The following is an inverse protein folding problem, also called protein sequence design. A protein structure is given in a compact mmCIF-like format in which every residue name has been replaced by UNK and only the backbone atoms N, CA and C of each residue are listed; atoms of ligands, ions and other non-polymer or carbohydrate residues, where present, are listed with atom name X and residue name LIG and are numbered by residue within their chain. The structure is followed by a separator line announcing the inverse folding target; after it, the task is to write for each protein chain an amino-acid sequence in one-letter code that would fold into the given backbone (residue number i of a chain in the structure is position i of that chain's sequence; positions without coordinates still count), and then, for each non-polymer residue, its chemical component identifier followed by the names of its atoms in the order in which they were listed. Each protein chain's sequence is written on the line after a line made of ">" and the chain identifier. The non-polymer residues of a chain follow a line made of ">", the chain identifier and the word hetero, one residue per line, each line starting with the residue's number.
data_IF_530313000266
#
_entry.id   IF_530313000266
#
_cell.length_a   1.000
_cell.length_b   1.000
_cell.length_c   1.000
_cell.angle_alpha   90.00
_cell.angle_beta   90.00
_cell.angle_gamma   90.00
#
_symmetry.space_group_name_H-M   'P 1'
#
loop_
_entity.id
_entity.type
_entity.pdbx_description
1 polymer ?
#
# COMPACT_ATOMS: atom_id res chain seq x y z
N UNK A 1 5.87 -4.76 14.01
CA UNK A 1 6.20 -3.35 14.07
C UNK A 1 6.08 -2.85 15.30
N UNK A 2 7.00 -1.91 15.65
CA UNK A 2 6.90 -0.94 17.07
C UNK A 2 7.19 0.34 16.89
N UNK A 3 6.34 1.30 17.06
CA UNK A 3 6.33 3.26 16.85
C UNK A 3 6.56 3.58 18.15
N UNK A 4 7.63 4.63 18.28
CA UNK A 4 7.82 5.03 19.39
C UNK A 4 7.07 6.25 19.30
N UNK A 5 6.81 6.23 20.98
CA UNK A 5 5.83 7.66 20.92
C UNK A 5 6.69 9.15 20.47
N UNK A 6 6.32 10.27 20.16
CA UNK A 6 6.64 11.68 20.06
C UNK A 6 7.45 11.74 21.21
N UNK A 7 9.00 12.47 21.19
CA UNK A 7 9.13 13.23 22.40
C UNK A 7 8.31 14.87 22.41
N UNK A 8 7.78 15.26 23.78
CA UNK A 8 6.80 16.30 23.47
C UNK A 8 5.60 16.43 22.82
N UNK A 9 4.78 17.76 23.09
CA UNK A 9 3.56 17.27 22.00
C UNK A 9 3.34 17.83 20.56
N UNK A 10 4.17 16.96 20.22
CA UNK A 10 5.27 16.80 18.97
C UNK A 10 4.07 15.76 17.94
N UNK A 11 4.07 15.83 16.70
CA UNK A 11 3.63 14.53 15.59
C UNK A 11 4.66 14.22 14.81
N UNK A 12 4.92 13.15 15.03
CA UNK A 12 6.31 12.32 14.01
C UNK A 12 5.68 11.38 13.23
N UNK A 13 6.56 11.33 12.10
CA UNK A 13 6.33 10.26 11.05
C UNK A 13 6.25 9.05 11.17
N UNK A 14 5.75 8.15 11.60
CA UNK A 14 6.52 6.70 11.80
C UNK A 14 6.37 6.21 10.79
N UNK A 15 5.37 6.30 9.92
CA UNK A 15 5.54 6.21 7.95
C UNK A 15 4.84 6.58 7.19
N UNK A 16 5.74 6.68 5.97
CA UNK A 16 5.78 8.20 5.25
C UNK A 16 4.12 7.61 4.35
N UNK A 17 3.87 8.72 3.35
CA UNK A 17 2.49 8.49 2.41
C UNK A 17 2.99 7.14 1.63
N UNK A 18 2.36 5.93 1.54
CA UNK A 18 2.86 5.13 0.38
C UNK A 18 1.10 4.22 0.44
N UNK A 19 1.32 3.33 -0.54
CA UNK A 19 0.55 2.11 -1.01
C UNK A 19 1.35 0.93 -1.19
N UNK A 20 0.69 -0.14 -0.69
CA UNK A 20 1.13 -1.04 -0.50
C UNK A 20 1.29 -1.97 -2.58
N UNK A 21 2.77 -1.98 -1.93
CA UNK A 21 2.75 -2.80 -3.46
C UNK A 21 2.18 -4.11 -3.88
N UNK A 22 1.40 -4.77 -2.71
CA UNK A 22 1.60 -6.30 -2.97
C UNK A 22 -0.01 -6.63 -3.24
N UNK A 23 -0.58 -8.11 -2.91
CA UNK A 23 -1.73 -8.18 -3.28
C UNK A 23 -3.24 -7.53 -2.29
N UNK A 24 -2.41 -7.83 -0.86
CA UNK A 24 -3.14 -7.90 0.12
C UNK A 24 -2.56 -7.18 1.32
N UNK A 25 -2.75 -6.47 2.04
CA UNK A 25 -2.18 -6.34 3.67
C UNK A 25 -3.36 -6.38 4.53
N UNK A 26 -3.51 -7.40 5.53
CA UNK A 26 -4.21 -7.38 6.65
C UNK A 26 -3.09 -7.17 7.84
N UNK A 27 -3.79 -5.70 8.81
CA UNK A 27 -3.32 -5.39 9.52
C UNK A 27 -3.90 -4.94 11.13
N UNK A 28 -3.03 -5.94 11.76
CA UNK A 28 -3.69 -5.40 13.50
C UNK A 28 -3.10 -4.45 14.34
N UNK A 29 -3.29 -3.75 14.47
CA UNK A 29 -3.00 -2.34 16.33
C UNK A 29 -3.16 -2.72 16.78
N UNK A 30 -2.85 -2.50 18.66
CA UNK A 30 -3.32 -2.15 19.38
C UNK A 30 -4.26 -0.58 19.91
N UNK A 31 -4.50 -0.37 20.74
CA UNK A 31 -5.59 0.37 20.86
C UNK A 31 -5.07 2.15 20.72
N UNK A 32 -3.75 2.05 20.10
CA UNK A 32 -3.03 3.25 20.05
C UNK A 32 -2.86 3.64 18.64
N UNK A 33 -3.88 4.65 18.48
CA UNK A 33 -4.07 5.66 17.02
C UNK A 33 -2.64 5.66 16.25
N UNK A 34 -3.00 5.97 14.76
CA UNK A 34 -1.55 6.04 14.18
C UNK A 34 -1.78 6.03 12.66
N UNK A 35 -2.55 5.00 12.33
CA UNK A 35 -2.88 4.75 10.75
C UNK A 35 -3.68 5.83 10.10
N UNK A 36 -3.56 6.34 9.29
CA UNK A 36 -3.95 7.49 8.63
C UNK A 36 -4.38 6.89 7.38
N UNK A 37 -5.56 6.87 6.57
CA UNK A 37 -5.93 6.58 5.35
C UNK A 37 -6.14 7.95 4.05
N UNK A 38 -6.05 8.05 3.29
CA UNK A 38 -6.28 9.03 2.48
C UNK A 38 -7.83 8.50 1.59
N UNK A 39 -8.83 9.62 1.42
CA UNK A 39 -9.82 9.32 0.89
C UNK A 39 -9.88 9.59 -0.17
N UNK A 40 -11.09 9.86 -1.34
CA UNK A 40 -10.94 9.88 -2.55
C UNK A 40 -10.81 11.84 -2.86
N UNK A 41 -11.49 12.44 -1.94
CA UNK A 41 -10.97 13.81 -1.75
C UNK A 41 -9.62 14.36 -1.61
N UNK A 42 -8.51 13.25 -1.09
CA UNK A 42 -7.32 13.95 -0.71
C UNK A 42 -7.17 13.65 1.10
N UNK A 43 -8.42 13.69 1.53
CA UNK A 43 -8.21 13.83 3.18
C UNK A 43 -7.50 13.08 4.03
N UNK A 44 -7.19 13.06 5.09
CA UNK A 44 -6.39 11.92 6.05
C UNK A 44 -7.29 11.80 6.77
N UNK A 45 -8.14 10.29 6.91
CA UNK A 45 -8.74 9.67 8.01
C UNK A 45 -8.40 8.85 9.02
N UNK A 46 -8.87 9.16 10.10
CA UNK A 46 -8.20 8.04 11.21
C UNK A 46 -8.28 7.08 11.13
N UNK A 47 -8.03 5.79 11.37
CA UNK A 47 -8.63 4.66 11.54
C UNK A 47 -8.61 4.25 12.81
N UNK A 48 -10.24 4.23 13.70
CA UNK A 48 -10.57 4.15 14.60
C UNK A 48 -10.92 2.95 14.72
N UNK A 49 -10.41 1.70 15.26
CA UNK A 49 -10.83 0.43 15.31
C UNK A 49 -11.35 -0.39 16.66
N UNK A 50 -11.96 -1.59 16.50
CA UNK A 50 -12.19 -2.17 17.48
C UNK A 50 -11.18 -2.83 17.94
N UNK A 51 -10.75 -3.40 19.09
CA UNK A 51 -9.81 -4.49 19.55
C UNK A 51 -9.76 -5.27 18.72
N UNK A 52 -10.76 -6.72 18.40
CA UNK A 52 -11.33 -7.52 18.10
C UNK A 52 -11.26 -7.00 16.41
N UNK A 53 -10.75 -6.30 15.51
CA UNK A 53 -10.80 -6.23 14.36
C UNK A 53 -9.48 -5.88 13.30
N UNK A 54 -9.49 -6.35 12.24
CA UNK A 54 -8.22 -6.14 11.67
C UNK A 54 -8.68 -5.33 10.47
N UNK A 55 -7.62 -4.69 9.54
CA UNK A 55 -7.69 -3.25 8.47
C UNK A 55 -7.25 -4.94 7.46
N UNK A 56 -8.09 -4.35 6.29
CA UNK A 56 -7.44 -5.13 5.02
C UNK A 56 -7.57 -3.68 3.98
N UNK A 57 -6.19 -3.86 3.63
CA UNK A 57 -5.67 -2.65 2.48
C UNK A 57 -5.45 -3.80 1.33
N UNK A 58 -6.00 -3.04 -0.18
CA UNK A 58 -6.10 -3.36 -0.85
C UNK A 58 -4.44 -2.94 -1.21
N UNK A 59 -3.67 -3.76 -2.24
CA UNK A 59 -2.47 -3.42 -2.69
C UNK A 59 -2.41 -2.70 -4.15
N UNK A 60 -1.47 -2.43 -4.38
CA UNK A 60 -1.45 -2.44 -6.25
C UNK A 60 -1.33 -3.47 -6.98
N UNK A 61 -0.80 -3.98 -6.64
CA UNK A 61 -0.82 -5.41 -7.54
C UNK A 61 -2.18 -6.08 -7.80
N UNK A 62 -3.51 -6.28 -6.58
CA UNK A 62 -4.25 -6.47 -6.86
C UNK A 62 -5.03 -6.01 -7.49
N UNK A 63 -4.60 -4.40 -7.43
CA UNK A 63 -5.60 -3.38 -8.30
C UNK A 63 -5.26 -3.74 -9.79
N UNK A 64 -4.15 -3.79 -9.99
CA UNK A 64 -3.76 -3.99 -11.59
C UNK A 64 -4.60 -5.74 -11.87
N UNK A 65 -4.59 -6.66 -11.42
CA UNK A 65 -5.28 -8.11 -11.48
C UNK A 65 -6.57 -7.88 -11.77
N UNK A 66 -7.18 -7.04 -11.13
CA UNK A 66 -8.66 -6.77 -11.12
C UNK A 66 -9.03 -5.07 -12.51
N UNK A 67 -7.92 -5.06 -12.70
CA UNK A 67 -7.98 -4.28 -14.16
C UNK A 67 -8.52 -2.64 -13.60
N UNK A 68 -7.95 -2.29 -12.71
CA UNK A 68 -8.03 -0.97 -11.97
C UNK A 68 -9.98 -0.69 -11.35
N UNK A 69 -10.44 -2.09 -11.19
CA UNK A 69 -11.81 -1.52 -10.51
C UNK A 69 -11.69 -1.60 -9.19
N UNK A 70 -10.75 -1.84 -8.54
CA UNK A 70 -10.40 -1.09 -6.95
C UNK A 70 -9.22 -0.57 -6.76
N UNK A 71 -8.62 0.73 -5.93
CA UNK A 71 -7.74 1.21 -5.93
C UNK A 71 -7.21 0.76 -4.47
N UNK A 72 -6.07 0.72 -4.66
CA UNK A 72 -4.66 1.08 -3.34
C UNK A 72 -4.80 2.49 -3.18
N UNK A 73 -5.33 3.18 -1.54
CA UNK A 73 -5.56 3.93 -0.54
C UNK A 73 -3.76 4.06 -0.30
N UNK A 74 -3.54 5.26 -0.81
CA UNK A 74 -2.60 6.23 0.03
C UNK A 74 -2.74 5.94 1.78
N UNK A 75 -1.82 5.46 2.26
CA UNK A 75 -2.08 5.23 3.84
C UNK A 75 -0.52 5.69 4.40
N UNK A 76 -0.71 5.99 5.63
CA UNK A 76 0.40 6.90 6.58
C UNK A 76 0.11 6.41 7.73
N UNK A 77 1.51 6.35 8.74
CA UNK A 77 1.56 6.25 9.92
C UNK A 77 2.18 7.32 11.01
N UNK A 78 1.34 8.02 11.24
CA UNK A 78 1.59 9.47 12.07
C UNK A 78 1.42 9.22 13.83
N UNK A 79 2.63 9.70 14.57
CA UNK A 79 2.83 9.06 15.93
C UNK A 79 2.25 10.58 16.24
N UNK A 80 1.22 9.92 17.68
CA UNK A 80 0.91 11.48 18.38
C UNK A 80 0.62 10.64 19.72
N UNK A 81 0.43 11.48 20.87
CA UNK A 81 0.37 11.12 22.42
C UNK A 81 1.03 10.47 22.92
N UNK A 82 1.05 9.76 24.16
CA UNK A 82 1.85 9.69 25.33
C UNK A 82 2.35 7.91 25.32
N UNK A 83 1.84 7.46 24.86
CA UNK A 83 1.62 5.62 24.27
C UNK A 83 2.52 5.44 23.19
N UNK A 84 3.56 4.15 23.04
CA UNK A 84 3.92 3.60 21.89
C UNK A 84 2.60 2.63 21.52
N UNK A 85 3.25 2.55 19.85
CA UNK A 85 1.79 1.99 19.04
C UNK A 85 2.51 0.86 18.58
N UNK A 86 2.13 -0.31 18.65
CA UNK A 86 2.49 -1.65 18.26
C UNK A 86 1.78 -1.94 17.14
N UNK A 87 1.91 -2.79 15.47
CA UNK A 87 0.94 -3.25 15.07
C UNK A 87 1.54 -4.49 13.93
N UNK A 88 0.83 -5.28 13.57
CA UNK A 88 1.36 -6.36 12.98
C UNK A 88 0.45 -6.69 11.19
N UNK A 89 1.33 -6.59 10.55
CA UNK A 89 0.81 -6.98 9.11
C UNK A 89 1.47 -8.03 8.51
N UNK A 90 0.31 -8.68 8.10
CA UNK A 90 0.74 -9.78 6.74
C UNK A 90 0.19 -9.33 5.83
N UNK A 91 1.55 -9.59 4.83
CA UNK A 91 1.75 -9.04 3.78
C UNK A 91 1.59 -10.40 2.82
N UNK A 92 0.52 -10.33 1.63
CA UNK A 92 0.01 -11.44 0.90
C UNK A 92 0.71 -11.01 -0.92
N UNK A 93 1.77 -11.71 -1.61
CA UNK A 93 2.72 -11.30 -2.36
C UNK A 93 1.93 -12.71 -3.63
N UNK A 94 2.76 -12.18 -4.83
CA UNK A 94 2.75 -13.65 -5.86
C UNK A 94 3.53 -13.76 -6.12
N UNK A 95 3.84 -15.83 -5.68
CA UNK A 95 4.83 -16.22 -6.28
C UNK A 95 5.40 -15.57 -7.82
N UNK A 96 7.16 -15.56 -7.19
CA UNK A 96 8.13 -15.18 -8.57
C UNK A 96 7.98 -16.30 -9.59
N UNK A 97 7.79 -15.58 -11.17
CA UNK A 97 7.80 -16.42 -12.04
C UNK A 97 6.10 -16.41 -12.36
N UNK A 98 5.40 -16.24 -11.64
CA UNK A 98 4.18 -16.15 -11.83
C UNK A 98 3.31 -14.95 -12.62
N UNK A 99 3.50 -15.04 -13.93
CA UNK A 99 2.82 -13.71 -14.81
C UNK A 99 1.56 -13.38 -13.90
N UNK A 100 1.38 -12.10 -13.07
CA UNK A 100 -0.10 -11.68 -13.18
C UNK A 100 -0.66 -10.99 -14.35
N UNK A 101 -1.72 -11.09 -14.23
CA UNK A 101 -2.65 -11.10 -15.52
C UNK A 101 -4.14 -10.59 -15.31
N UNK A 102 -4.29 -9.69 -15.90
CA UNK A 102 -5.99 -9.01 -15.98
C UNK A 102 -6.97 -10.29 -16.27
N UNK A 103 -8.05 -11.17 -15.36
CA UNK A 103 -8.99 -11.49 -15.98
C UNK A 103 -9.58 -11.39 -17.02
N UNK A 104 -9.67 -12.19 -17.72
CA UNK A 104 -10.40 -11.74 -19.48
C UNK A 104 -11.98 -11.26 -19.10
N UNK A 105 -12.54 -11.84 -18.04
CA UNK A 105 -14.00 -11.82 -17.58
C UNK A 105 -13.94 -10.36 -16.77
N UNK A 106 -12.78 -9.41 -16.84
CA UNK A 106 -12.73 -8.48 -16.64
C UNK A 106 -12.40 -7.12 -17.48
N UNK A 107 -12.39 -7.09 -18.28
CA UNK A 107 -11.99 -7.06 -19.93
C UNK A 107 -13.10 -6.58 -21.43
N UNK A 108 -13.80 -5.51 -21.28
CA UNK A 108 -14.89 -5.46 -21.98
C UNK A 108 -14.64 -4.10 -23.19
N UNK A 109 -15.43 -3.95 -23.77
CA UNK A 109 -15.67 -2.78 -24.65
C UNK A 109 -15.90 -1.12 -23.79
N UNK A 110 -16.65 -1.24 -22.41
CA UNK A 110 -16.73 -0.12 -21.38
C UNK A 110 -15.88 0.02 -20.49
N UNK A 111 -14.50 -1.15 -20.91
CA UNK A 111 -13.51 -1.81 -19.46
C UNK A 111 -12.45 -2.35 -20.69
N UNK A 112 -11.85 -0.94 -21.33
CA UNK A 112 -10.64 -2.05 -21.98
C UNK A 112 -9.48 -2.37 -21.03
N UNK A 113 -8.65 -3.39 -21.46
CA UNK A 113 -7.57 -4.00 -21.24
C UNK A 113 -6.40 -2.41 -20.12
N UNK A 114 -6.29 -2.17 -19.38
CA UNK A 114 -5.32 -1.08 -18.82
C UNK A 114 -4.12 -1.67 -18.21
N UNK A 115 -3.74 -2.68 -18.50
CA UNK A 115 -2.53 -3.57 -17.87
C UNK A 115 -2.07 -4.72 -18.21
N UNK A 116 -0.71 -4.85 -19.28
CA UNK A 116 -0.46 -5.85 -19.52
C UNK A 116 -0.01 -6.60 -18.53
N UNK A 117 0.22 -8.14 -18.74
CA UNK A 117 1.07 -9.11 -17.74
C UNK A 117 2.43 -8.78 -17.29
N UNK A 118 2.76 -8.77 -15.88
CA UNK A 118 4.19 -8.97 -15.78
C UNK A 118 4.61 -10.04 -14.36
N UNK A 119 5.72 -10.09 -14.29
CA UNK A 119 5.80 -10.71 -13.37
C UNK A 119 6.12 -9.92 -11.92
N UNK A 120 5.38 -10.40 -10.79
CA UNK A 120 5.62 -8.98 -9.92
C UNK A 120 6.72 -8.87 -9.15
N UNK A 121 7.53 -9.95 -9.23
CA UNK A 121 8.92 -10.20 -8.25
C UNK A 121 9.95 -9.51 -9.16
N UNK A 122 10.00 -9.39 -10.21
CA UNK A 122 10.96 -8.84 -11.62
C UNK A 122 10.77 -7.31 -11.30
N UNK A 123 9.16 -6.79 -10.73
CA UNK A 123 8.94 -5.73 -10.54
C UNK A 123 9.67 -5.30 -9.55
N UNK A 124 9.36 -5.70 -8.28
CA UNK A 124 9.69 -5.35 -7.19
C UNK A 124 11.62 -5.19 -7.13
N UNK A 125 12.02 -5.79 -7.92
CA UNK A 125 13.49 -5.91 -8.03
C UNK A 125 14.12 -4.79 -9.13
N UNK A 126 13.28 -4.86 -9.73
CA UNK A 126 13.29 -3.14 -10.88
C UNK A 126 13.29 -2.16 -9.78
N UNK A 127 12.63 -2.09 -8.57
CA UNK A 127 11.79 -0.77 -8.18
C UNK A 127 12.88 -0.44 -7.48
N UNK A 128 12.78 -1.71 -6.24
CA UNK A 128 14.41 -1.39 -5.17
C UNK A 128 15.63 -0.81 -6.02
N UNK A 129 15.79 -1.15 -6.76
CA UNK A 129 16.80 -0.86 -8.00
C UNK A 129 17.23 0.40 -8.77
N UNK A 130 16.11 1.08 -8.31
CA UNK A 130 15.69 2.34 -9.16
C UNK A 130 15.68 3.34 -7.78
N UNK A 131 15.08 2.92 -6.87
CA UNK A 131 14.97 3.58 -5.37
C UNK A 131 16.48 3.71 -5.01
N UNK A 132 17.49 2.71 -4.80
CA UNK A 132 18.82 2.95 -4.64
C UNK A 132 19.93 3.67 -5.27
N UNK A 133 19.18 3.58 -6.61
CA UNK A 133 20.06 4.66 -7.53
C UNK A 133 19.55 6.17 -7.32
N UNK A 134 18.93 6.56 -6.78
CA UNK A 134 17.82 7.97 -6.33
C UNK A 134 17.22 8.11 -7.66
N UNK A 135 16.71 7.61 -8.53
CA UNK A 135 15.90 7.92 -9.54
C UNK A 135 14.51 7.88 -9.01
N UNK A 136 14.15 7.43 -7.36
CA UNK A 136 12.84 7.05 -6.98
C UNK A 136 13.13 8.14 -5.71
N UNK A 137 12.61 8.75 -5.28
CA UNK A 137 12.94 9.34 -3.74
C UNK A 137 12.22 8.48 -2.88
N UNK A 138 12.78 7.86 -1.58
CA UNK A 138 12.65 7.30 -0.71
C UNK A 138 11.48 7.73 -0.14
N UNK A 139 10.96 8.99 -0.03
CA UNK A 139 10.13 9.82 1.15
C UNK A 139 8.64 10.00 0.55
N UNK A 140 8.36 9.28 -0.87
CA UNK A 140 6.74 9.51 -1.39
C UNK A 140 7.48 7.58 -2.09
N UNK A 141 6.99 6.41 -1.16
CA UNK A 141 6.92 5.50 -2.16
C UNK A 141 5.81 5.35 -2.94
N UNK A 142 5.66 5.84 -4.25
CA UNK A 142 4.40 5.70 -5.38
C UNK A 142 5.42 4.61 -5.92
N UNK A 143 4.67 3.54 -6.07
CA UNK A 143 5.19 2.31 -6.67
C UNK A 143 4.44 2.29 -7.78
N UNK A 144 5.53 2.02 -8.90
CA UNK A 144 5.26 2.36 -10.14
C UNK A 144 4.76 1.05 -10.81
N UNK A 145 3.96 0.30 -10.29
CA UNK A 145 3.38 -0.60 -10.93
C UNK A 145 2.95 -0.55 -11.85
N UNK A 146 1.49 0.43 -11.75
CA UNK A 146 1.01 0.64 -12.77
C UNK A 146 1.40 1.00 -14.27
N UNK A 147 2.39 2.13 -13.70
CA UNK A 147 3.39 2.55 -15.21
C UNK A 147 4.04 1.62 -15.64
N UNK A 148 4.39 0.52 -14.96
CA UNK A 148 5.50 -0.46 -15.29
C UNK A 148 4.64 -1.55 -16.42
N UNK A 149 3.60 -1.60 -15.96
CA UNK A 149 2.60 -2.89 -16.58
C UNK A 149 1.61 -1.85 -17.47
N UNK A 150 1.37 -0.54 -17.65
CA UNK A 150 0.71 -0.12 -18.45
C UNK A 150 0.49 -0.64 -20.06
N UNK A 151 -0.71 -0.83 -20.56
CA UNK A 151 -0.71 -0.99 -21.94
C UNK A 151 -0.60 0.58 -22.60
#
# INVERSE_FOLDING_TARGET
>A
MKYEKPKANEQTIGVPPHCDSNMMTLLYQNEVNGLEIQNKDGEWMNTKLSPNSFIVIIGECLCVWLNGRLSSPYHRVMMMGDEDRYSLGLFSGVRGGYMVKVPAELVDDKNPLLFKPHDHEEFLKYFSSEVAKGVVKSGAVISRLKTYCAV
#
